data_IF_344358109965
#
_entry.id   IF_344358109965
#
_cell.length_a   1.000
_cell.length_b   1.000
_cell.length_c   1.000
_cell.angle_alpha   90.00
_cell.angle_beta   90.00
_cell.angle_gamma   90.00
#
_symmetry.space_group_name_H-M   'P 1'
#
loop_
_entity.id
_entity.type
_entity.pdbx_description
1 polymer ?
#
# COMPACT_ATOMS: atom_id res chain seq x y z
N UNK A 1 -32.36 -5.40 6.44
CA UNK A 1 -32.35 -6.73 5.83
C UNK A 1 -30.89 -7.15 5.56
N UNK A 2 -30.76 -6.59 4.60
CA UNK A 2 -28.83 -6.69 3.15
C UNK A 2 -27.99 -6.27 4.99
N UNK A 3 -28.36 -4.84 4.88
CA UNK A 3 -27.05 -3.90 5.96
C UNK A 3 -26.90 -4.77 7.04
N UNK A 4 -27.82 -5.59 7.73
CA UNK A 4 -27.92 -6.22 9.17
C UNK A 4 -26.82 -7.80 8.74
N UNK A 5 -27.21 -8.43 7.79
CA UNK A 5 -26.81 -9.32 7.49
C UNK A 5 -24.99 -9.32 7.32
N UNK A 6 -24.62 -8.01 6.16
CA UNK A 6 -23.40 -7.19 6.03
C UNK A 6 -22.60 -7.26 7.54
N UNK A 7 -23.54 -6.67 8.41
CA UNK A 7 -22.91 -6.45 9.75
C UNK A 7 -22.85 -7.72 10.56
N UNK A 8 -23.52 -8.67 10.15
CA UNK A 8 -23.56 -9.93 11.22
C UNK A 8 -21.72 -10.69 10.25
N UNK A 9 -22.06 -10.58 8.94
CA UNK A 9 -20.69 -11.38 8.49
C UNK A 9 -19.87 -10.36 8.74
N UNK A 10 -19.50 -9.34 8.43
CA UNK A 10 -18.38 -8.43 9.46
C UNK A 10 -17.76 -9.18 10.83
N UNK A 11 -19.17 -8.64 11.15
CA UNK A 11 -18.49 -9.13 12.52
C UNK A 11 -18.16 -10.75 12.87
N UNK A 12 -18.61 -11.66 12.34
CA UNK A 12 -18.59 -13.11 11.97
C UNK A 12 -16.43 -13.44 11.92
N UNK A 13 -16.63 -12.59 10.56
CA UNK A 13 -15.12 -12.95 10.03
C UNK A 13 -14.10 -11.78 10.91
N UNK A 14 -14.45 -10.75 11.70
CA UNK A 14 -13.81 -10.73 12.64
C UNK A 14 -13.22 -11.22 13.38
N UNK A 15 -14.39 -11.53 14.12
CA UNK A 15 -14.15 -12.77 15.07
C UNK A 15 -13.14 -14.15 14.62
N UNK A 16 -13.27 -15.10 13.57
CA UNK A 16 -12.17 -15.88 12.70
C UNK A 16 -11.02 -15.30 12.54
N UNK A 17 -10.55 -13.93 12.51
CA UNK A 17 -9.45 -13.33 11.82
C UNK A 17 -8.63 -13.12 13.49
N UNK A 18 -9.46 -12.82 14.70
CA UNK A 18 -8.98 -13.03 16.25
C UNK A 18 -8.75 -14.32 16.29
N UNK A 19 -9.09 -15.32 15.78
CA UNK A 19 -8.90 -16.84 16.45
C UNK A 19 -7.12 -16.64 16.65
N UNK A 20 -6.99 -17.21 17.74
CA UNK A 20 -5.47 -17.56 17.80
C UNK A 20 -4.64 -18.75 17.27
N UNK A 21 -5.82 -19.09 15.97
CA UNK A 21 -4.22 -20.01 15.00
C UNK A 21 -3.89 -18.97 13.89
N UNK A 22 -4.78 -18.47 13.80
CA UNK A 22 -4.34 -17.41 12.75
C UNK A 22 -3.23 -16.31 13.19
N UNK A 23 -3.47 -15.61 14.39
CA UNK A 23 -2.70 -14.54 14.96
C UNK A 23 -1.25 -15.05 15.40
N UNK A 24 -1.44 -16.03 15.48
CA UNK A 24 0.00 -16.97 15.77
C UNK A 24 0.88 -17.45 14.68
N UNK A 25 0.06 -17.40 13.55
CA UNK A 25 0.80 -17.92 12.38
C UNK A 25 1.78 -17.02 11.81
N UNK A 26 3.21 -17.38 11.33
CA UNK A 26 4.32 -16.75 11.06
C UNK A 26 3.95 -15.98 9.71
N UNK A 27 3.22 -17.25 8.61
CA UNK A 27 2.97 -16.71 7.19
C UNK A 27 2.04 -15.82 7.16
N UNK A 28 0.76 -15.65 8.24
CA UNK A 28 -0.28 -14.85 8.25
C UNK A 28 0.30 -13.26 8.56
N UNK A 29 1.18 -13.40 9.84
CA UNK A 29 1.62 -12.06 10.35
C UNK A 29 2.85 -11.40 9.18
N UNK A 30 3.48 -12.49 8.20
CA UNK A 30 4.43 -11.57 7.35
C UNK A 30 3.84 -11.37 5.96
N UNK A 31 2.19 -11.86 5.88
CA UNK A 31 1.63 -11.22 4.76
C UNK A 31 1.01 -10.27 4.82
N UNK A 32 0.29 -10.27 6.02
CA UNK A 32 -0.79 -9.09 6.55
C UNK A 32 -0.26 -7.69 6.56
N UNK A 33 1.28 -7.43 7.55
CA UNK A 33 1.58 -6.05 7.20
C UNK A 33 1.29 -5.34 5.78
N UNK A 34 2.32 -5.84 4.62
CA UNK A 34 2.14 -6.17 3.38
C UNK A 34 0.71 -5.65 3.02
N UNK A 35 -0.16 -6.64 2.82
CA UNK A 35 -1.70 -6.51 2.03
C UNK A 35 -2.47 -5.55 2.62
N UNK A 36 -2.06 -5.12 4.04
CA UNK A 36 -2.89 -4.05 4.62
C UNK A 36 -1.77 -2.56 4.11
N UNK A 37 -0.73 -2.31 3.84
CA UNK A 37 -0.34 -1.53 2.87
C UNK A 37 -0.75 -1.49 1.47
N UNK A 38 -1.04 -2.56 1.14
CA UNK A 38 -1.57 -2.04 -0.37
C UNK A 38 -3.01 -2.06 -0.69
N UNK A 39 -4.05 -2.65 0.18
CA UNK A 39 -5.26 -2.58 0.01
C UNK A 39 -5.72 -1.18 0.72
N UNK A 40 -5.25 -0.96 1.63
CA UNK A 40 -5.64 0.80 2.07
C UNK A 40 -5.72 1.78 1.31
N UNK A 41 -5.29 2.87 1.44
CA UNK A 41 -5.16 3.98 0.74
C UNK A 41 -4.90 3.77 -0.76
N UNK A 42 -4.10 2.80 -1.15
CA UNK A 42 -3.74 2.66 -2.64
C UNK A 42 -4.92 2.51 -3.80
N UNK A 43 -5.53 1.42 -2.83
CA UNK A 43 -7.03 0.86 -3.25
C UNK A 43 -8.16 1.99 -4.07
N UNK A 44 -8.23 2.96 -2.58
CA UNK A 44 -9.18 3.91 -2.77
C UNK A 44 -9.15 4.96 -3.97
N UNK A 45 -8.06 4.97 -4.15
CA UNK A 45 -7.54 6.35 -5.03
C UNK A 45 -7.38 5.37 -6.64
N UNK A 46 -6.79 4.60 -6.65
CA UNK A 46 -6.25 3.48 -7.98
C UNK A 46 -7.13 3.34 -8.43
N UNK A 47 -8.57 3.13 -7.89
CA UNK A 47 -10.01 2.59 -8.83
C UNK A 47 -10.24 3.63 -9.53
N UNK A 48 -11.03 4.94 -8.69
CA UNK A 48 -11.07 5.74 -9.48
C UNK A 48 -10.51 6.53 -10.16
N UNK A 49 -9.01 6.95 -9.87
CA UNK A 49 -7.79 7.52 -11.01
C UNK A 49 -7.52 6.53 -12.09
N UNK A 50 -7.96 5.14 -12.20
CA UNK A 50 -7.47 4.06 -13.70
C UNK A 50 -9.37 4.61 -14.54
N UNK A 51 -10.04 4.72 -13.45
CA UNK A 51 -11.82 4.65 -14.20
C UNK A 51 -11.38 6.25 -15.02
N UNK A 52 -11.22 6.75 -14.55
CA UNK A 52 -10.79 8.24 -14.81
C UNK A 52 -10.25 8.47 -16.15
N UNK A 53 -8.97 7.59 -15.99
CA UNK A 53 -7.97 7.75 -17.55
C UNK A 53 -8.50 7.00 -18.22
N UNK A 54 -8.43 5.94 -17.76
CA UNK A 54 -8.79 4.42 -18.88
C UNK A 54 -9.93 4.08 -19.08
N UNK A 55 -11.27 4.49 -18.51
CA UNK A 55 -12.19 4.07 -18.66
C UNK A 55 -12.57 2.65 -17.85
N UNK A 56 -13.72 2.04 -19.38
CA UNK A 56 -13.72 0.39 -18.91
C UNK A 56 -12.97 -0.21 -19.13
N UNK A 57 -11.65 0.13 -19.83
CA UNK A 57 -10.68 -0.92 -19.68
C UNK A 57 -8.90 -0.63 -18.41
N UNK A 58 -9.74 -0.12 -17.24
CA UNK A 58 -9.42 -0.36 -16.01
C UNK A 58 -9.24 -1.43 -15.20
N UNK A 59 -9.64 -2.28 -15.67
CA UNK A 59 -9.32 -4.22 -15.37
C UNK A 59 -7.99 -4.18 -16.47
N UNK A 60 -7.55 -3.73 -17.68
CA UNK A 60 -6.79 -4.80 -18.32
C UNK A 60 -5.40 -3.68 -17.24
N UNK A 61 -5.46 -2.20 -17.27
CA UNK A 61 -4.56 -1.60 -16.62
C UNK A 61 -4.35 -2.21 -15.10
N UNK A 62 -4.95 -2.31 -14.03
CA UNK A 62 -4.90 -3.29 -12.83
C UNK A 62 -4.02 -4.83 -12.99
N UNK A 63 -4.68 -5.38 -13.77
CA UNK A 63 -3.71 -6.56 -14.39
C UNK A 63 -1.85 -6.40 -14.80
N UNK A 64 -1.92 -5.27 -15.58
CA UNK A 64 -0.91 -4.86 -15.98
C UNK A 64 0.25 -4.20 -14.69
N UNK A 65 -0.12 -3.89 -14.09
CA UNK A 65 0.15 -3.13 -12.54
C UNK A 65 0.41 -4.62 -11.51
N UNK A 66 -0.35 -5.64 -11.50
CA UNK A 66 -0.19 -6.93 -10.67
C UNK A 66 0.84 -7.58 -11.29
N UNK A 67 0.92 -7.69 -12.92
CA UNK A 67 1.69 -8.53 -12.96
C UNK A 67 3.46 -7.54 -13.41
N UNK A 68 3.39 -6.30 -13.24
CA UNK A 68 4.71 -5.54 -12.77
C UNK A 68 4.99 -5.32 -11.60
N UNK A 69 4.11 -5.38 -10.59
CA UNK A 69 4.75 -5.38 -8.95
C UNK A 69 4.96 -7.02 -8.71
N UNK A 70 4.07 -8.22 -9.45
CA UNK A 70 4.94 -9.69 -9.11
C UNK A 70 6.46 -9.71 -9.88
N UNK A 71 6.19 -9.25 -10.71
CA UNK A 71 7.91 -9.34 -11.47
C UNK A 71 9.04 -7.95 -10.19
N UNK A 72 8.44 -7.14 -10.03
CA UNK A 72 9.35 -6.44 -9.01
C UNK A 72 9.44 -7.40 -7.89
N UNK A 73 8.63 -7.87 -7.29
CA UNK A 73 9.09 -9.23 -6.28
C UNK A 73 9.45 -10.00 -6.68
N UNK A 74 9.80 -10.77 -7.96
CA UNK A 74 10.62 -11.43 -8.14
C UNK A 74 11.95 -10.89 -7.91
N UNK A 75 12.64 -9.80 -8.35
CA UNK A 75 13.62 -9.06 -7.90
C UNK A 75 13.86 -9.30 -6.81
N UNK A 76 13.12 -8.45 -5.67
CA UNK A 76 13.44 -8.39 -4.23
C UNK A 76 13.36 -9.70 -3.58
N UNK A 77 12.69 -10.84 -3.91
CA UNK A 77 13.48 -12.46 -3.51
C UNK A 77 14.80 -12.67 -4.09
N UNK A 78 14.92 -12.51 -4.96
CA UNK A 78 16.15 -12.82 -5.93
C UNK A 78 17.66 -11.71 -5.08
N UNK A 79 17.00 -10.47 -4.63
CA UNK A 79 17.80 -10.04 -3.76
C UNK A 79 18.42 -10.13 -2.68
N UNK A 80 16.94 -10.69 -1.79
CA UNK A 80 17.07 -10.99 -0.24
C UNK A 80 17.83 -12.21 -0.40
N UNK A 81 17.63 -13.39 -1.32
CA UNK A 81 18.30 -14.51 -1.10
C UNK A 81 20.04 -14.15 -1.68
N UNK A 82 20.39 -13.56 -2.57
CA UNK A 82 21.44 -13.44 -2.86
C UNK A 82 22.63 -12.50 -2.38
N UNK A 83 21.84 -11.52 -2.73
CA UNK A 83 22.32 -10.01 -1.96
C UNK A 83 22.44 -9.79 -0.84
N UNK A 84 21.46 -9.96 0.23
CA UNK A 84 21.92 -9.78 1.49
C UNK A 84 22.03 -10.35 2.12
N UNK A 85 23.28 -11.99 1.90
CA UNK A 85 24.06 -12.16 2.88
C UNK A 85 25.27 -11.91 2.32
N UNK A 86 25.57 -11.10 1.50
CA UNK A 86 26.94 -10.50 0.48
C UNK A 86 27.30 -9.29 1.63
N UNK A 87 26.41 -8.22 1.85
CA UNK A 87 25.79 -7.30 2.64
C UNK A 87 26.38 -7.47 4.50
N UNK A 88 25.80 -8.55 5.18
CA UNK A 88 26.71 -9.07 6.50
C UNK A 88 27.89 -9.57 6.35
N UNK A 89 28.41 -9.91 5.56
CA UNK A 89 29.99 -10.36 5.34
C UNK A 89 30.64 -8.62 4.84
N UNK A 90 30.51 -7.94 5.75
CA UNK A 90 30.82 -6.82 5.19
C UNK A 90 32.31 -6.00 4.41
N UNK A 91 33.14 -7.02 4.22
CA UNK A 91 34.55 -6.66 3.59
C UNK A 91 34.31 -7.49 2.22
N UNK A 92 33.65 -7.83 1.56
CA UNK A 92 34.17 -8.37 0.26
C UNK A 92 33.59 -7.53 -1.18
N UNK A 93 32.53 -6.92 -1.40
CA UNK A 93 31.77 -6.54 -2.09
C UNK A 93 31.31 -5.38 -1.81
N UNK A 94 32.35 -4.05 -2.14
CA UNK A 94 31.67 -2.53 -2.38
C UNK A 94 31.22 -1.43 -2.96
N UNK A 95 31.15 -2.59 -3.85
CA UNK A 95 29.91 -1.92 -5.09
C UNK A 95 28.84 -2.54 -4.69
N UNK A 96 27.77 -3.34 -4.23
CA UNK A 96 26.79 -4.29 -3.68
C UNK A 96 26.26 -3.09 -2.74
N UNK A 97 27.41 -2.87 -1.89
CA UNK A 97 27.13 -1.74 -0.49
C UNK A 97 26.72 -0.50 -0.94
N UNK A 98 27.15 0.22 -1.62
CA UNK A 98 27.18 1.59 -2.64
C UNK A 98 25.54 1.44 -3.49
N UNK A 99 25.41 0.41 -3.79
CA UNK A 99 23.86 0.47 -4.77
C UNK A 99 22.85 0.21 -3.30
N UNK A 100 23.31 -0.67 -2.22
CA UNK A 100 21.98 -0.84 -1.64
C UNK A 100 22.10 0.15 -0.54
N UNK A 101 22.83 1.52 -0.88
CA UNK A 101 22.96 2.49 0.59
C UNK A 101 21.90 3.29 -0.57
N UNK A 102 22.51 3.23 -1.66
CA UNK A 102 21.70 4.60 -2.60
C UNK A 102 20.03 3.79 -3.18
N UNK A 103 20.34 2.74 -3.50
CA UNK A 103 18.45 2.55 -3.20
C UNK A 103 17.96 2.68 -1.96
N UNK A 104 18.34 2.53 -0.70
CA UNK A 104 17.82 2.64 0.80
C UNK A 104 17.74 4.23 0.29
N UNK A 105 18.17 5.07 0.09
CA UNK A 105 18.18 6.50 0.33
C UNK A 105 17.17 6.99 -0.59
N UNK A 106 17.01 6.16 -1.95
CA UNK A 106 15.89 6.42 -2.94
C UNK A 106 14.31 5.74 -2.46
N UNK A 107 14.84 4.76 -1.39
CA UNK A 107 13.32 3.74 -0.98
C UNK A 107 12.74 5.30 0.29
N UNK A 108 13.88 5.65 0.87
CA UNK A 108 13.23 6.59 2.13
C UNK A 108 12.44 7.96 1.43
N UNK A 109 13.00 8.49 0.22
CA UNK A 109 12.23 9.48 -0.53
C UNK A 109 11.29 8.95 -0.63
N UNK A 110 11.07 7.86 -1.36
CA UNK A 110 9.72 7.54 -2.30
C UNK A 110 8.29 7.42 -0.82
N UNK A 111 9.15 6.69 0.11
CA UNK A 111 8.18 6.55 1.16
C UNK A 111 7.61 7.86 2.16
N UNK A 112 8.80 9.47 2.30
CA UNK A 112 7.98 10.70 2.38
C UNK A 112 6.88 10.46 1.26
N UNK A 113 7.20 10.65 -0.04
CA UNK A 113 6.50 10.94 -0.74
C UNK A 113 4.93 10.15 -0.64
N UNK A 114 5.29 9.08 -0.28
CA UNK A 114 3.95 7.93 0.01
C UNK A 114 3.44 8.36 1.49
N UNK A 115 4.12 8.58 2.49
CA UNK A 115 3.10 8.99 3.88
C UNK A 115 2.58 10.50 3.42
N UNK A 116 3.16 11.21 2.94
CA UNK A 116 2.34 12.22 2.64
C UNK A 116 1.17 12.35 1.99
N UNK A 117 1.00 11.48 0.98
CA UNK A 117 -0.18 11.30 -0.12
C UNK A 117 -1.35 10.69 0.88
N UNK A 118 -0.66 9.84 1.80
CA UNK A 118 -1.56 9.09 2.50
C UNK A 118 -2.38 10.03 3.55
N UNK A 119 -1.44 10.80 4.05
CA UNK A 119 -2.25 12.09 4.81
C UNK A 119 -2.96 12.45 4.21
N UNK A 120 -2.54 13.52 3.24
CA UNK A 120 -3.70 14.37 2.40
C UNK A 120 -5.08 13.57 2.26
N UNK A 121 -5.12 12.07 1.69
CA UNK A 121 -5.80 11.28 1.63
C UNK A 121 -6.93 11.10 2.56
N UNK A 122 -6.89 10.90 3.82
CA UNK A 122 -7.03 10.53 5.05
C UNK A 122 -7.74 11.90 5.42
N UNK A 123 -6.88 13.24 5.22
CA UNK A 123 -7.27 14.74 5.39
C UNK A 123 -8.67 14.89 4.74
N UNK A 124 -8.57 14.69 3.28
CA UNK A 124 -9.60 14.56 2.42
C UNK A 124 -10.86 14.00 2.92
N UNK A 125 -10.95 12.41 3.50
CA UNK A 125 -12.25 11.67 3.89
C UNK A 125 -12.37 12.56 5.14
N UNK A 126 -11.79 12.49 5.86
CA UNK A 126 -12.06 13.26 6.99
C UNK A 126 -12.63 14.57 7.14
N UNK A 127 -12.41 15.51 6.40
CA UNK A 127 -13.37 16.58 6.31
C UNK A 127 -14.24 16.70 5.20
N UNK A 128 -14.61 15.58 4.28
CA UNK A 128 -15.47 15.61 3.70
C UNK A 128 -16.51 14.71 4.61
N UNK A 129 -16.45 13.95 5.45
CA UNK A 129 -16.81 13.39 6.79
C UNK A 129 -17.06 13.90 7.77
N UNK A 130 -16.46 15.25 8.34
CA UNK A 130 -17.48 15.95 9.55
C UNK A 130 -18.05 17.51 8.68
N UNK A 131 -18.32 17.58 7.73
CA UNK A 131 -18.97 18.04 6.88
C UNK A 131 -18.28 19.33 5.81
N UNK A 132 -17.06 19.41 6.31
CA UNK A 132 -16.73 20.42 5.47
C UNK A 132 -16.08 20.69 4.03
N UNK A 133 -16.88 19.15 3.46
CA UNK A 133 -16.63 18.87 1.83
C UNK A 133 -16.93 19.94 0.95
N UNK A 134 -17.97 21.05 1.14
CA UNK A 134 -18.73 21.80 0.91
C UNK A 134 -18.84 23.21 0.91
N UNK A 135 -17.58 23.60 1.13
CA UNK A 135 -17.09 25.00 1.61
C UNK A 135 -16.37 25.50 0.04
N UNK A 136 -17.01 25.87 -0.72
CA UNK A 136 -16.74 26.55 -2.01
C UNK A 136 -16.02 27.92 -1.77
N UNK A 137 -15.54 28.46 -0.50
CA UNK A 137 -15.37 29.64 0.14
C UNK A 137 -13.88 30.26 0.57
N UNK A 138 -12.77 28.73 0.58
CA UNK A 138 -11.91 29.02 0.49
C UNK A 138 -10.66 29.19 -0.20
N UNK A 139 -11.10 28.71 -1.57
CA UNK A 139 -10.20 28.75 -2.85
C UNK A 139 -10.33 30.27 -3.36
N UNK A 140 -11.17 31.00 -3.25
CA UNK A 140 -11.52 32.06 -4.24
C UNK A 140 -10.48 33.41 -2.95
N UNK A 141 -10.34 32.92 -2.02
CA UNK A 141 -9.76 34.35 -1.23
C UNK A 141 -8.32 34.28 -1.33
N UNK A 142 -7.61 33.19 -1.59
CA UNK A 142 -5.94 32.76 -1.92
C UNK A 142 -5.84 33.04 -3.62
N UNK A 143 -6.57 33.22 -4.74
CA UNK A 143 -6.42 33.55 -6.02
C UNK A 143 -6.58 34.96 -6.29
#
# INVERSE_FOLDING_TARGET
MLNIILVVIAAIALLFMFHPRLTKSEHWQATLTPLSSIIGSGFLIIAPLLASVVGEYSPFAVMGIVVLAYAIGGVIRFNITHAEPLLHEKKDHPVIYKIDLFANAVLSFAYVTAVAFYLSLLSSFLLIYIGFGNSPGLERTLT
#
